data_IF_415586314207
#
_entry.id   IF_415586314207
#
_cell.length_a   1.000
_cell.length_b   1.000
_cell.length_c   1.000
_cell.angle_alpha   90.00
_cell.angle_beta   90.00
_cell.angle_gamma   90.00
#
_symmetry.space_group_name_H-M   'P 1'
#
loop_
_entity.id
_entity.type
_entity.pdbx_description
1 polymer ?
#
# COMPACT_ATOMS: atom_id res chain seq x y z
N UNK A 1 -13.97 2.74 25.03
CA UNK A 1 -13.92 2.89 23.56
C UNK A 1 -14.63 1.58 23.11
N UNK A 2 -15.90 1.14 22.70
CA UNK A 2 -16.76 0.16 22.86
C UNK A 2 -16.61 -0.91 21.57
N UNK A 3 -16.35 -2.03 21.69
CA UNK A 3 -16.01 -2.71 20.28
C UNK A 3 -16.95 -3.01 18.88
N UNK A 4 -17.97 -2.26 19.13
CA UNK A 4 -18.63 -2.09 18.42
C UNK A 4 -17.84 -0.98 17.23
N UNK A 5 -17.51 -0.08 17.63
CA UNK A 5 -17.03 1.28 16.11
C UNK A 5 -16.21 0.36 15.49
N UNK A 6 -14.97 -0.63 15.86
CA UNK A 6 -13.67 -1.15 15.38
C UNK A 6 -15.03 -2.49 14.09
N UNK A 7 -15.84 -2.77 14.51
CA UNK A 7 -16.47 -3.72 14.05
C UNK A 7 -17.32 -2.83 12.26
N UNK A 8 -18.05 -1.80 12.89
CA UNK A 8 -18.55 -0.66 11.79
C UNK A 8 -17.31 -0.26 10.96
N UNK A 9 -16.68 -0.07 11.57
CA UNK A 9 -15.26 0.61 10.47
C UNK A 9 -14.85 -0.65 9.40
N UNK A 10 -14.74 -1.96 10.05
CA UNK A 10 -14.06 -2.89 9.50
C UNK A 10 -15.10 -3.16 8.36
N UNK A 11 -16.53 -2.62 8.58
CA UNK A 11 -17.17 -3.61 8.04
C UNK A 11 -17.33 -2.35 6.18
N UNK A 12 -17.25 -1.05 6.97
CA UNK A 12 -17.22 0.18 6.42
C UNK A 12 -15.84 0.00 5.20
N UNK A 13 -14.85 -0.75 5.25
CA UNK A 13 -13.61 -0.92 5.30
C UNK A 13 -13.36 -1.97 3.72
N UNK A 14 -14.50 -2.87 4.56
CA UNK A 14 -14.74 -4.08 3.50
C UNK A 14 -16.04 -3.56 2.39
N UNK A 15 -16.56 -2.60 2.63
CA UNK A 15 -17.78 -1.92 1.81
C UNK A 15 -17.03 -1.09 0.93
N UNK A 16 -15.56 -1.39 0.90
CA UNK A 16 -14.44 -0.27 -0.01
C UNK A 16 -14.81 1.31 0.64
N UNK A 17 -15.62 1.75 1.56
CA UNK A 17 -15.42 3.30 1.75
C UNK A 17 -13.85 3.74 2.03
N UNK A 18 -13.51 5.04 1.85
CA UNK A 18 -12.08 5.13 1.58
C UNK A 18 -11.66 5.55 2.79
N UNK A 19 -10.02 4.60 3.11
CA UNK A 19 -9.59 5.03 4.77
C UNK A 19 -9.79 6.43 5.12
N UNK A 20 -9.55 7.34 4.50
CA UNK A 20 -10.16 8.95 5.14
C UNK A 20 -11.28 9.51 5.37
N UNK A 21 -12.12 8.92 4.57
CA UNK A 21 -13.69 9.06 5.23
C UNK A 21 -14.06 8.47 6.82
N UNK A 22 -13.87 7.03 6.69
CA UNK A 22 -13.57 6.16 7.52
C UNK A 22 -12.57 6.94 9.17
N UNK A 23 -11.64 7.56 8.35
CA UNK A 23 -10.49 8.53 9.73
C UNK A 23 -11.52 9.23 10.07
N UNK A 24 -11.93 10.50 9.04
CA UNK A 24 -13.45 11.28 9.61
C UNK A 24 -13.94 11.29 10.52
N UNK A 25 -15.26 9.99 9.77
CA UNK A 25 -16.69 9.41 10.52
C UNK A 25 -16.46 8.90 11.86
N UNK A 26 -14.76 7.85 11.64
CA UNK A 26 -14.55 7.54 13.34
C UNK A 26 -13.96 8.07 14.04
N UNK A 27 -13.50 9.50 13.79
CA UNK A 27 -12.38 10.73 14.68
C UNK A 27 -11.23 10.03 14.70
N UNK A 28 -10.73 8.51 14.03
CA UNK A 28 -9.13 7.98 14.44
C UNK A 28 -8.32 8.13 13.27
N UNK A 29 -7.35 8.35 13.59
CA UNK A 29 -6.05 8.64 12.64
C UNK A 29 -5.92 7.12 11.12
N UNK A 30 -5.88 7.52 10.02
CA UNK A 30 -5.53 6.96 9.32
C UNK A 30 -4.91 5.92 9.38
N UNK A 31 -3.84 5.82 10.54
CA UNK A 31 -2.62 4.49 10.96
C UNK A 31 -3.35 3.85 12.21
N UNK A 32 -4.31 3.99 12.46
CA UNK A 32 -5.13 3.07 13.76
C UNK A 32 -6.29 2.80 12.41
N UNK A 33 -6.96 3.06 11.60
CA UNK A 33 -8.07 2.00 10.30
C UNK A 33 -6.60 1.40 10.03
N UNK A 34 -6.09 1.43 9.59
CA UNK A 34 -4.99 0.70 8.82
C UNK A 34 -4.31 -0.45 9.52
N UNK A 35 -3.99 0.22 11.03
CA UNK A 35 -3.50 -0.50 11.91
C UNK A 35 -4.89 -2.09 12.70
N UNK A 36 -6.35 -1.41 12.60
CA UNK A 36 -6.92 -2.16 12.55
C UNK A 36 -7.70 -3.49 11.86
N UNK A 37 -7.23 -2.77 10.39
CA UNK A 37 -7.87 -3.14 8.97
C UNK A 37 -6.58 -4.68 9.44
N UNK A 38 -5.68 -4.68 9.55
CA UNK A 38 -4.45 -5.49 9.78
C UNK A 38 -4.71 -6.59 10.81
N UNK A 39 -5.10 -6.06 12.26
CA UNK A 39 -5.32 -7.19 12.59
C UNK A 39 -6.60 -7.86 12.70
N UNK A 40 -7.64 -7.50 11.91
CA UNK A 40 -8.93 -7.72 11.30
C UNK A 40 -8.39 -8.83 10.36
N UNK A 41 -7.12 -9.31 10.12
CA UNK A 41 -6.25 -10.04 8.97
C UNK A 41 -6.96 -9.36 7.64
N UNK A 42 -7.59 -8.32 7.32
CA UNK A 42 -8.06 -7.37 6.16
C UNK A 42 -7.04 -7.34 5.48
N UNK A 43 -6.48 -7.96 4.11
CA UNK A 43 -5.58 -6.80 3.14
C UNK A 43 -6.04 -6.06 3.13
N UNK A 44 -4.66 -4.78 3.51
CA UNK A 44 -4.75 -3.72 3.37
C UNK A 44 -4.77 -3.61 1.90
N UNK A 45 -6.11 -2.99 1.24
CA UNK A 45 -6.34 -2.23 0.49
C UNK A 45 -5.49 -0.93 0.01
N UNK A 46 -4.17 -1.86 -0.36
CA UNK A 46 -3.23 -0.83 -1.39
C UNK A 46 -3.87 -0.39 -2.73
N UNK A 47 -3.65 0.98 -3.12
CA UNK A 47 -4.72 1.85 -4.14
C UNK A 47 -3.53 0.89 -5.48
N UNK A 48 -3.89 -0.11 -5.92
CA UNK A 48 -3.48 -1.37 -7.36
C UNK A 48 -3.25 -0.35 -7.81
N UNK A 49 -1.65 -0.59 -7.87
CA UNK A 49 -0.78 0.47 -8.72
C UNK A 49 -0.88 -0.35 -9.76
N UNK A 50 -1.43 0.52 -11.01
CA UNK A 50 -2.07 -0.34 -12.32
C UNK A 50 -0.59 -0.88 -12.95
N UNK A 51 -1.29 -1.90 -13.80
CA UNK A 51 -0.21 -2.80 -14.30
C UNK A 51 0.89 -2.00 -15.10
N UNK A 52 0.59 -1.03 -15.88
CA UNK A 52 1.34 -0.62 -16.76
C UNK A 52 2.60 0.18 -15.60
N UNK A 53 1.95 0.78 -14.67
CA UNK A 53 2.94 1.61 -13.34
C UNK A 53 4.31 0.04 -13.16
N UNK A 54 3.31 -1.18 -12.74
CA UNK A 54 4.25 -2.47 -12.17
C UNK A 54 5.11 -2.24 -12.89
N UNK A 55 5.24 -2.32 -14.77
CA UNK A 55 5.66 -3.15 -15.01
C UNK A 55 6.88 -2.02 -15.85
N UNK A 56 6.30 -0.74 -15.43
CA UNK A 56 7.72 0.00 -15.88
C UNK A 56 8.67 0.68 -14.30
N UNK A 57 8.08 -0.07 -13.28
CA UNK A 57 9.00 0.06 -12.22
C UNK A 57 9.97 -0.94 -12.58
N UNK A 58 9.50 -1.93 -12.80
CA UNK A 58 10.34 -3.32 -12.90
C UNK A 58 11.37 -3.03 -13.99
N UNK A 59 10.78 -2.51 -15.53
CA UNK A 59 11.86 -2.08 -16.12
C UNK A 59 12.83 -0.90 -15.73
N UNK A 60 12.45 0.18 -15.30
CA UNK A 60 13.41 1.26 -14.74
C UNK A 60 14.58 0.60 -13.90
N UNK A 61 13.68 -0.08 -12.80
CA UNK A 61 14.54 -0.97 -12.03
C UNK A 61 15.42 -1.82 -12.80
N UNK A 62 15.55 -2.91 -13.47
CA UNK A 62 16.30 -3.51 -14.25
C UNK A 62 17.52 -2.80 -15.39
N UNK A 63 16.26 -1.59 -15.63
CA UNK A 63 17.51 -0.35 -16.74
C UNK A 63 18.47 0.08 -16.10
N UNK A 64 18.91 0.01 -14.51
CA UNK A 64 19.90 0.22 -13.35
C UNK A 64 19.47 1.23 -12.12
N UNK A 65 18.55 2.23 -12.90
CA UNK A 65 17.64 2.63 -11.82
C UNK A 65 17.83 1.82 -10.22
N UNK A 66 17.81 3.01 -9.21
CA UNK A 66 17.61 2.57 -7.90
C UNK A 66 16.16 2.22 -7.69
N UNK A 67 15.75 1.88 -6.04
CA UNK A 67 14.03 1.93 -6.24
C UNK A 67 14.37 3.30 -5.50
N UNK A 68 14.69 4.30 -4.94
CA UNK A 68 14.43 5.67 -4.65
C UNK A 68 14.05 5.97 -6.05
N UNK A 69 15.12 6.01 -6.53
CA UNK A 69 15.07 7.37 -8.65
C UNK A 69 13.71 6.49 -8.88
N UNK A 70 13.39 5.26 -9.10
CA UNK A 70 12.03 4.44 -9.42
C UNK A 70 10.68 5.35 -9.06
N UNK A 71 11.27 5.02 -7.80
CA UNK A 71 9.91 5.72 -7.18
C UNK A 71 9.52 7.45 -7.69
N UNK A 72 10.31 8.01 -7.25
CA UNK A 72 10.54 9.12 -7.94
C UNK A 72 10.12 9.70 -8.72
N UNK A 73 10.73 8.91 -9.83
CA UNK A 73 9.89 9.27 -11.04
C UNK A 73 8.33 8.29 -11.73
N UNK A 74 7.92 7.63 -11.06
CA UNK A 74 6.78 7.25 -10.98
C UNK A 74 5.44 7.08 -9.69
N UNK A 75 6.09 8.53 -8.81
CA UNK A 75 5.30 8.99 -8.43
C UNK A 75 5.20 8.00 -7.01
N UNK A 76 5.95 6.63 -6.95
CA UNK A 76 5.13 5.66 -5.63
C UNK A 76 6.27 6.05 -4.91
N UNK A 77 5.75 5.32 -3.56
CA UNK A 77 7.54 4.94 -2.40
C UNK A 77 7.72 3.79 -2.99
N UNK A 78 9.85 4.15 -2.63
CA UNK A 78 10.29 3.01 -2.49
C UNK A 78 10.25 1.54 -2.58
N UNK A 79 9.25 2.10 -1.08
CA UNK A 79 8.73 0.27 -0.69
C UNK A 79 7.67 -0.13 -1.33
N UNK A 80 6.46 0.61 -2.00
CA UNK A 80 6.42 -0.09 -3.49
C UNK A 80 7.05 -0.75 -4.08
N UNK A 81 7.63 0.00 -4.93
CA UNK A 81 8.64 -0.35 -5.96
C UNK A 81 9.53 -1.52 -5.61
N UNK A 82 10.44 -1.85 -4.27
CA UNK A 82 10.47 -3.02 -3.52
C UNK A 82 9.97 -4.08 -4.14
N UNK A 83 8.62 -3.55 -3.24
CA UNK A 83 7.44 -4.57 -3.46
C UNK A 83 7.10 -5.46 -4.87
N UNK A 84 7.01 -4.34 -5.82
CA UNK A 84 6.83 -4.51 -7.21
C UNK A 84 7.56 -5.94 -8.16
N UNK A 85 9.06 -5.30 -7.61
CA UNK A 85 9.78 -5.94 -8.11
C UNK A 85 10.06 -7.56 -7.73
N UNK A 86 9.79 -7.56 -6.72
CA UNK A 86 9.98 -8.83 -5.71
C UNK A 86 8.61 -10.14 -6.42
N UNK A 87 7.16 -8.88 -6.54
CA UNK A 87 6.09 -9.55 -6.66
C UNK A 87 6.64 -10.48 -8.47
N UNK A 88 7.04 -9.22 -9.23
CA UNK A 88 7.82 -9.52 -10.54
C UNK A 88 8.52 -10.94 -11.03
N UNK A 89 9.15 -11.08 -9.66
CA UNK A 89 10.37 -12.77 -9.41
C UNK A 89 12.18 -11.61 -9.91
N UNK A 90 11.80 -10.61 -9.65
CA UNK A 90 13.27 -9.59 -9.62
C UNK A 90 13.76 -10.02 -8.70
N UNK A 91 15.02 -10.51 -8.79
CA UNK A 91 16.29 -10.36 -7.49
C UNK A 91 16.51 -8.64 -7.39
N UNK A 92 16.51 -8.27 -5.99
CA UNK A 92 16.83 -6.78 -5.36
C UNK A 92 18.46 -7.09 -5.47
N UNK A 93 18.73 -5.98 -6.05
CA UNK A 93 20.31 -5.84 -6.04
C UNK A 93 20.64 -5.64 -4.66
N UNK A 94 21.62 -6.44 -4.07
CA UNK A 94 22.55 -6.24 -3.08
C UNK A 94 22.99 -4.89 -2.86
N UNK A 95 22.81 -4.03 -1.25
CA UNK A 95 23.10 -3.25 -1.22
C UNK A 95 24.76 -3.15 -1.45
N UNK A 96 24.96 -2.09 -2.31
CA UNK A 96 26.30 -1.42 -2.63
C UNK A 96 26.69 -0.56 -1.19
#
# INVERSE_FOLDING_TARGET
MSASNHAELLAGYADGVPVHELATRFQVHRGTVTKLVRQAGLAVRRPAVPEPVRQEAVRLYVDGLTLVEVGERLGINDKTVRLLVIEAGGTLRPRG
#
